data_IF_746803622677
#
_entry.id   IF_746803622677
#
_cell.length_a   1.000
_cell.length_b   1.000
_cell.length_c   1.000
_cell.angle_alpha   90.00
_cell.angle_beta   90.00
_cell.angle_gamma   90.00
#
_symmetry.space_group_name_H-M   'P 1'
#
loop_
_entity.id
_entity.type
_entity.pdbx_description
1 polymer ?
#
# COMPACT_ATOMS: atom_id res chain seq x y z
N UNK A 1 -25.80 -12.29 -1.58
CA UNK A 1 -24.71 -12.90 -2.54
C UNK A 1 -24.23 -13.47 -1.46
N UNK A 2 -23.66 -14.55 -1.90
CA UNK A 2 -22.81 -16.00 -1.17
C UNK A 2 -20.80 -15.69 -1.45
N UNK A 3 -20.51 -16.12 -0.45
CA UNK A 3 -19.07 -15.33 -0.62
C UNK A 3 -18.43 -16.39 -1.40
N UNK A 4 -17.42 -16.55 -2.66
CA UNK A 4 -16.87 -17.46 -2.97
C UNK A 4 -16.16 -18.05 -2.33
N UNK A 5 -16.28 -19.71 -3.04
CA UNK A 5 -15.80 -20.77 -2.10
C UNK A 5 -14.78 -20.72 -1.33
N UNK A 6 -13.48 -20.30 -2.22
CA UNK A 6 -12.13 -20.01 -2.14
C UNK A 6 -11.78 -18.82 -0.59
N UNK A 7 -12.60 -17.57 -1.02
CA UNK A 7 -12.63 -16.89 -0.22
C UNK A 7 -13.55 -16.77 0.93
N UNK A 8 -14.44 -17.61 1.75
CA UNK A 8 -15.02 -18.18 2.85
C UNK A 8 -13.98 -19.29 3.42
N UNK A 9 -13.51 -20.22 2.49
CA UNK A 9 -11.95 -20.56 3.49
C UNK A 9 -10.67 -19.61 3.80
N UNK A 10 -10.53 -18.98 2.88
CA UNK A 10 -9.62 -17.90 3.49
C UNK A 10 -10.35 -16.96 4.78
N UNK A 11 -11.39 -16.78 4.70
CA UNK A 11 -11.99 -15.97 5.83
C UNK A 11 -12.10 -16.83 7.34
N UNK A 12 -12.42 -18.39 7.21
CA UNK A 12 -12.31 -19.34 8.18
C UNK A 12 -10.96 -19.64 8.69
N UNK A 13 -9.73 -19.62 7.81
CA UNK A 13 -8.30 -19.61 7.80
C UNK A 13 -8.17 -18.88 8.56
N UNK A 14 -8.68 -17.38 8.66
CA UNK A 14 -8.14 -16.32 9.54
C UNK A 14 -8.48 -16.05 10.60
N UNK A 15 -10.17 -16.40 10.29
CA UNK A 15 -10.47 -16.51 12.33
C UNK A 15 -9.80 -17.41 12.91
N UNK A 16 -9.38 -18.81 12.42
CA UNK A 16 -8.97 -19.62 13.12
C UNK A 16 -7.63 -19.09 13.97
N UNK A 17 -6.69 -18.13 13.21
CA UNK A 17 -5.59 -17.51 13.55
C UNK A 17 -6.21 -16.38 14.99
N UNK A 18 -6.75 -16.21 15.02
CA UNK A 18 -7.51 -15.28 15.52
C UNK A 18 -7.27 -13.55 15.32
N UNK A 19 -7.56 -13.61 13.92
CA UNK A 19 -8.27 -12.48 13.08
C UNK A 19 -9.77 -12.24 12.87
N UNK A 20 -10.02 -11.10 13.47
CA UNK A 20 -11.46 -10.26 13.05
C UNK A 20 -11.18 -10.36 12.12
N UNK A 21 -12.14 -11.14 11.17
CA UNK A 21 -12.56 -10.65 9.25
C UNK A 21 -14.13 -10.31 9.51
N UNK A 22 -13.95 -9.23 8.97
CA UNK A 22 -14.88 -8.37 8.10
C UNK A 22 -15.54 -9.29 6.55
N UNK A 23 -16.51 -9.83 6.16
CA UNK A 23 -16.64 -10.66 4.74
C UNK A 23 -17.56 -9.95 4.04
N UNK A 24 -17.81 -9.41 3.03
CA UNK A 24 -19.14 -8.80 2.23
C UNK A 24 -18.44 -9.80 0.80
N UNK A 25 -20.11 -9.98 0.38
CA UNK A 25 -20.19 -10.76 -1.46
C UNK A 25 -19.62 -9.77 -2.57
N UNK A 26 -19.44 -8.71 -2.61
CA UNK A 26 -18.90 -7.42 -3.37
C UNK A 26 -17.72 -7.20 -2.82
N UNK A 27 -17.51 -6.94 -2.13
CA UNK A 27 -16.30 -6.16 -1.65
C UNK A 27 -14.95 -7.03 -0.95
N UNK A 28 -15.17 -8.45 -0.79
CA UNK A 28 -13.95 -9.63 -0.29
C UNK A 28 -14.42 -9.86 1.27
N UNK A 29 -13.08 -9.86 1.56
CA UNK A 29 -12.67 -9.86 3.16
C UNK A 29 -11.87 -8.44 3.44
N UNK A 30 -11.82 -8.10 4.95
CA UNK A 30 -11.22 -7.08 5.41
C UNK A 30 -10.95 -7.31 6.88
N UNK A 31 -9.27 -7.04 7.20
CA UNK A 31 -9.00 -7.49 8.54
C UNK A 31 -8.08 -6.62 8.68
N UNK A 32 -7.65 -6.36 10.08
CA UNK A 32 -7.34 -5.64 11.29
C UNK A 32 -5.73 -6.18 11.09
N UNK A 33 -4.58 -5.65 10.67
CA UNK A 33 -3.63 -5.95 11.28
C UNK A 33 -1.91 -4.79 11.28
N UNK A 34 -1.37 -4.99 12.61
CA UNK A 34 -0.83 -3.63 13.08
C UNK A 34 -1.14 -2.19 12.91
N UNK A 35 -2.24 -1.91 13.06
CA UNK A 35 -2.69 -0.47 12.97
C UNK A 35 -3.30 -0.49 11.48
N UNK A 36 -3.59 -1.13 10.56
CA UNK A 36 -3.72 -1.19 9.28
C UNK A 36 -4.91 -1.74 9.24
N UNK A 37 -5.70 -1.73 8.06
CA UNK A 37 -6.65 -2.34 7.52
C UNK A 37 -5.98 -2.76 6.38
N UNK A 38 -6.39 -4.01 5.90
CA UNK A 38 -6.13 -5.20 4.90
C UNK A 38 -7.08 -5.41 3.89
N UNK A 39 -7.08 -5.67 3.02
CA UNK A 39 -8.44 -6.23 2.40
C UNK A 39 -7.83 -7.51 1.25
N UNK A 40 -8.74 -8.65 1.47
CA UNK A 40 -8.74 -9.60 0.23
C UNK A 40 -9.88 -9.65 -1.06
N UNK A 41 -9.93 -8.54 -1.68
CA UNK A 41 -11.22 -8.81 -2.69
C UNK A 41 -11.71 -10.11 -3.42
N UNK A 42 -12.83 -10.42 -3.47
CA UNK A 42 -13.23 -10.98 -4.47
C UNK A 42 -12.35 -11.16 -6.32
N UNK A 43 -11.99 -12.61 -6.15
CA UNK A 43 -11.53 -12.18 -7.71
C UNK A 43 -12.37 -12.90 -8.04
N UNK A 44 -13.18 -12.48 -9.34
CA UNK A 44 -14.65 -13.38 -10.12
C UNK A 44 -13.82 -14.61 -10.17
N UNK A 45 -13.47 -15.08 -11.60
CA UNK A 45 -13.37 -16.27 -12.24
C UNK A 45 -12.06 -17.29 -11.94
N UNK A 46 -10.92 -16.32 -11.42
CA UNK A 46 -9.72 -16.53 -11.36
C UNK A 46 -9.30 -17.25 -9.82
N UNK A 47 -10.19 -18.33 -9.78
CA UNK A 47 -9.99 -19.55 -8.32
C UNK A 47 -8.41 -19.65 -7.46
N UNK A 48 -7.46 -19.28 -8.39
CA UNK A 48 -5.90 -19.28 -7.85
C UNK A 48 -5.12 -18.24 -7.39
N UNK A 49 -6.28 -17.03 -8.04
CA UNK A 49 -4.84 -15.49 -8.03
C UNK A 49 -5.85 -14.92 -6.65
N UNK A 50 -5.22 -14.71 -5.97
CA UNK A 50 -5.32 -14.26 -4.39
C UNK A 50 -4.36 -12.48 -4.24
N UNK A 51 -4.96 -11.36 -4.07
CA UNK A 51 -4.69 -10.39 -3.87
C UNK A 51 -4.64 -9.81 -2.44
N UNK A 52 -4.02 -9.45 -1.81
CA UNK A 52 -3.62 -8.91 -0.46
C UNK A 52 -3.83 -7.52 -0.60
N UNK A 53 -4.41 -6.03 -0.09
CA UNK A 53 -4.91 -4.92 -0.82
C UNK A 53 -3.91 -4.44 0.87
N UNK A 54 -3.93 -3.27 0.80
CA UNK A 54 -3.16 -1.99 1.86
C UNK A 54 -3.39 -0.91 1.37
N UNK A 55 -4.66 -0.55 0.94
CA UNK A 55 -4.51 0.78 0.17
C UNK A 55 -5.10 1.89 1.37
N UNK A 56 -4.97 3.43 0.56
CA UNK A 56 -4.56 5.03 0.99
C UNK A 56 -3.97 4.90 2.46
N UNK A 57 -2.44 4.46 2.35
CA UNK A 57 -1.41 4.46 3.09
C UNK A 57 -0.67 5.88 2.67
N UNK A 58 -1.17 6.45 2.04
CA UNK A 58 -0.46 7.57 1.77
C UNK A 58 -1.38 8.37 0.62
N UNK A 59 -1.78 10.02 1.17
CA UNK A 59 -2.65 10.58 -0.05
C UNK A 59 -1.37 11.52 -0.78
N UNK A 60 -1.99 12.19 -2.04
CA UNK A 60 -1.57 12.86 -3.03
C UNK A 60 -2.12 14.26 -3.14
N UNK A 61 -1.38 15.09 -2.72
CA UNK A 61 -2.05 16.20 -2.36
C UNK A 61 -2.21 17.28 -3.76
N UNK A 62 -0.96 16.85 -4.23
CA UNK A 62 -0.61 17.40 -5.76
C UNK A 62 -0.17 16.85 -6.76
N UNK A 63 0.02 17.85 -7.98
CA UNK A 63 0.70 16.86 -9.25
C UNK A 63 2.28 16.47 -8.99
N UNK A 64 2.55 17.48 -8.49
CA UNK A 64 4.04 17.47 -7.82
C UNK A 64 4.12 16.07 -6.92
N UNK A 65 3.72 16.05 -5.81
CA UNK A 65 3.35 15.06 -5.00
C UNK A 65 3.05 13.33 -5.98
N UNK A 66 2.28 13.87 -6.76
CA UNK A 66 1.75 12.41 -7.57
C UNK A 66 3.49 12.22 -8.41
N UNK A 67 3.68 13.07 -9.20
CA UNK A 67 5.23 12.48 -9.57
C UNK A 67 6.21 11.92 -8.85
N UNK A 68 6.19 12.95 -7.16
CA UNK A 68 7.30 12.08 -6.76
C UNK A 68 7.34 10.46 -6.30
N UNK A 69 5.47 10.16 -5.85
CA UNK A 69 4.90 9.28 -5.46
C UNK A 69 5.15 8.03 -6.35
N UNK A 70 5.50 8.64 -7.91
CA UNK A 70 5.33 7.66 -9.46
C UNK A 70 7.14 7.21 -9.35
N UNK A 71 8.32 7.98 -9.07
CA UNK A 71 9.83 7.88 -8.59
C UNK A 71 9.68 6.53 -7.46
N UNK A 72 8.97 6.81 -6.57
CA UNK A 72 8.99 6.15 -5.09
C UNK A 72 8.90 4.49 -5.37
N UNK A 73 7.34 4.98 -5.95
CA UNK A 73 7.02 3.15 -6.40
C UNK A 73 7.77 2.86 -7.16
N UNK A 74 8.42 3.07 -8.51
CA UNK A 74 9.60 2.62 -9.45
C UNK A 74 10.37 2.32 -8.64
N UNK A 75 10.96 2.92 -8.09
CA UNK A 75 12.37 2.65 -6.87
C UNK A 75 12.29 1.33 -5.82
N UNK A 76 10.70 1.56 -5.00
CA UNK A 76 10.78 0.79 -4.40
C UNK A 76 10.26 -0.50 -4.96
N UNK A 77 9.65 -0.85 -5.81
CA UNK A 77 8.95 -1.84 -6.64
C UNK A 77 10.31 -2.79 -7.01
N UNK A 78 10.91 -2.28 -7.53
CA UNK A 78 12.38 -2.76 -8.00
C UNK A 78 12.86 -3.55 -6.89
N UNK A 79 12.76 -3.24 -5.61
CA UNK A 79 13.44 -4.25 -4.68
C UNK A 79 12.90 -5.01 -3.61
N UNK A 80 11.33 -4.34 -3.55
CA UNK A 80 10.94 -5.19 -2.67
C UNK A 80 10.24 -6.29 -3.10
N UNK A 81 10.32 -7.57 -2.51
CA UNK A 81 9.58 -8.83 -2.51
C UNK A 81 8.22 -9.15 -2.72
N UNK A 82 7.97 -9.20 -4.37
CA UNK A 82 6.42 -9.80 -4.36
C UNK A 82 4.89 -8.35 -4.74
N UNK A 83 6.11 -7.39 -3.94
CA UNK A 83 4.62 -6.17 -3.25
C UNK A 83 4.49 -5.43 -4.35
N UNK A 84 3.67 -4.64 -4.95
CA UNK A 84 3.16 -3.62 -6.24
C UNK A 84 2.99 -2.24 -5.21
N UNK A 85 3.62 -1.70 -5.47
CA UNK A 85 3.04 -0.19 -5.15
C UNK A 85 2.60 0.58 -6.43
N UNK A 86 1.64 0.86 -5.97
CA UNK A 86 0.69 2.13 -7.22
C UNK A 86 -0.03 2.89 -6.46
N UNK A 87 -0.38 4.21 -7.02
CA UNK A 87 -1.31 5.32 -7.81
C UNK A 87 -2.72 5.05 -8.16
N UNK A 88 -3.88 5.01 -7.10
CA UNK A 88 -4.85 4.82 -7.37
C UNK A 88 -5.83 5.98 -7.19
N UNK A 89 -6.92 7.06 -7.67
CA UNK A 89 -7.81 8.35 -7.06
C UNK A 89 -6.64 8.96 -5.82
N UNK A 90 -5.99 9.35 -6.48
CA UNK A 90 -5.25 10.58 -4.94
C UNK A 90 -4.36 9.73 -3.99
N UNK A 91 -4.17 8.73 -3.83
CA UNK A 91 -3.64 8.02 -2.82
C UNK A 91 -2.43 6.95 -3.56
N UNK A 92 -1.70 6.69 -2.79
CA UNK A 92 -1.14 5.06 -3.09
C UNK A 92 -1.08 3.92 -2.00
N UNK A 93 -1.40 3.19 -3.08
CA UNK A 93 -1.73 1.30 -2.57
C UNK A 93 -0.66 0.39 -2.42
N UNK A 94 -0.87 0.15 -1.30
CA UNK A 94 0.18 -1.55 -1.32
C UNK A 94 -0.32 -2.59 -1.36
N UNK A 95 0.08 -4.03 -2.33
CA UNK A 95 -0.52 -5.05 -2.37
C UNK A 95 0.03 -6.33 -2.91
N UNK A 96 -0.12 -7.33 -2.49
CA UNK A 96 0.89 -8.36 -3.29
C UNK A 96 0.02 -9.65 -4.07
N UNK A 97 0.32 -9.77 -5.14
CA UNK A 97 -0.62 -10.79 -5.96
C UNK A 97 -0.19 -12.12 -6.19
N UNK A 98 -0.54 -12.70 -5.81
CA UNK A 98 -0.11 -14.06 -5.47
C UNK A 98 -1.14 -15.10 -6.16
N UNK A 99 -0.30 -16.32 -6.56
CA UNK A 99 -0.79 -17.64 -6.75
C UNK A 99 -0.97 -18.96 -5.78
N UNK A 100 -2.07 -18.91 -5.27
CA UNK A 100 -2.30 -20.32 -4.61
C UNK A 100 -2.85 -21.39 -5.13
N UNK A 101 -2.51 -22.63 -5.22
CA UNK A 101 -3.35 -23.88 -5.85
C UNK A 101 -4.91 -24.05 -4.65
N UNK A 102 -4.55 -23.67 -3.41
CA UNK A 102 -5.53 -23.66 -2.47
C UNK A 102 -5.71 -22.75 -1.71
N UNK A 103 -6.70 -22.44 -1.05
CA UNK A 103 -6.65 -21.21 -0.14
C UNK A 103 -5.75 -21.03 1.22
N UNK A 104 -5.77 -22.56 1.49
CA UNK A 104 -4.77 -22.68 2.99
C UNK A 104 -3.10 -22.22 2.87
N UNK A 105 -2.84 -22.20 1.34
CA UNK A 105 -1.07 -22.05 1.08
C UNK A 105 -1.42 -20.15 1.20
N UNK A 106 -1.98 -20.20 0.34
CA UNK A 106 -2.25 -18.30 0.61
C UNK A 106 -2.23 -17.81 2.02
N UNK A 107 -3.06 -18.21 2.92
CA UNK A 107 -3.13 -18.48 4.04
C UNK A 107 -1.87 -18.69 5.46
N UNK A 108 -1.15 -19.75 5.04
CA UNK A 108 -0.09 -19.52 5.57
C UNK A 108 0.87 -18.70 5.16
N UNK A 109 1.00 -18.57 3.84
CA UNK A 109 2.05 -17.30 3.62
C UNK A 109 1.91 -16.05 4.11
N UNK A 110 0.81 -15.72 4.74
CA UNK A 110 -0.08 -14.80 4.66
C UNK A 110 0.82 -13.37 5.51
N UNK A 111 1.39 -13.81 6.68
CA UNK A 111 2.27 -13.37 7.46
C UNK A 111 3.28 -12.92 6.76
N UNK A 112 4.21 -13.41 5.68
CA UNK A 112 4.71 -13.15 5.77
C UNK A 112 4.52 -11.76 4.60
N UNK A 113 3.28 -11.91 3.75
CA UNK A 113 3.09 -11.07 2.83
C UNK A 113 2.76 -10.08 3.76
N UNK A 114 2.27 -9.60 4.78
CA UNK A 114 2.07 -8.74 5.29
C UNK A 114 3.78 -7.79 6.20
N UNK A 115 4.65 -8.72 6.41
CA UNK A 115 5.62 -7.84 6.49
C UNK A 115 6.28 -7.25 5.45
N UNK A 116 6.34 -7.68 4.16
CA UNK A 116 6.77 -7.52 2.80
C UNK A 116 5.87 -6.23 2.46
N UNK A 117 4.71 -6.28 2.39
CA UNK A 117 3.92 -5.22 2.42
C UNK A 117 4.78 -3.68 3.55
N UNK A 118 4.45 -3.98 4.92
CA UNK A 118 4.69 -2.93 5.90
C UNK A 118 6.10 -2.60 5.45
N UNK A 119 7.21 -3.53 4.88
CA UNK A 119 8.56 -3.17 4.53
C UNK A 119 8.85 -2.43 3.28
N UNK A 120 7.99 -2.26 2.10
CA UNK A 120 7.47 -1.29 1.26
C UNK A 120 6.89 0.15 1.43
N UNK A 121 6.10 -0.30 2.09
CA UNK A 121 5.11 1.26 2.89
C UNK A 121 6.25 2.13 3.42
N UNK A 122 7.15 1.27 4.78
CA UNK A 122 8.17 2.30 4.93
C UNK A 122 8.89 2.83 3.80
N UNK A 123 10.01 1.43 3.14
CA UNK A 123 10.73 2.48 2.34
C UNK A 123 10.04 3.33 1.05
N UNK A 124 8.82 3.46 0.78
CA UNK A 124 8.00 4.30 -0.46
C UNK A 124 8.07 5.35 1.16
N UNK A 125 7.81 5.54 2.16
CA UNK A 125 7.93 6.81 3.17
C UNK A 125 9.03 7.61 3.46
N UNK A 126 10.09 6.44 3.44
CA UNK A 126 11.11 7.31 3.25
C UNK A 126 12.05 7.97 2.00
N UNK A 127 11.21 7.27 1.15
CA UNK A 127 11.53 8.09 -0.07
C UNK A 127 10.96 9.22 0.04
N UNK A 128 9.40 9.50 -0.06
CA UNK A 128 8.51 10.35 0.00
C UNK A 128 8.95 11.66 1.01
N UNK A 129 9.41 11.38 2.04
CA UNK A 129 9.99 11.82 3.46
C UNK A 129 11.51 12.89 2.84
N UNK A 130 11.96 12.12 2.10
CA UNK A 130 13.17 12.37 1.75
C UNK A 130 13.31 13.82 0.71
N UNK A 131 12.22 13.42 -0.35
CA UNK A 131 12.05 14.08 -1.31
C UNK A 131 11.54 15.39 -0.80
N UNK A 132 9.99 15.43 -0.14
CA UNK A 132 9.95 16.10 0.50
C UNK A 132 10.85 17.46 1.25
N UNK A 133 11.60 17.12 1.66
CA UNK A 133 12.69 17.72 2.44
C UNK A 133 13.89 18.48 1.78
N UNK A 134 13.65 17.53 0.09
CA UNK A 134 14.66 18.03 -1.04
C UNK A 134 14.11 19.48 -1.51
N UNK A 135 12.41 19.52 -1.97
CA UNK A 135 11.72 20.18 -2.14
C UNK A 135 11.76 21.52 -1.16
N UNK A 136 11.40 21.11 0.25
CA UNK A 136 11.51 22.48 1.09
C UNK A 136 13.05 23.31 0.99
N UNK A 137 13.69 22.68 1.15
CA UNK A 137 14.51 22.90 0.87
C UNK A 137 15.49 24.30 -0.46
N UNK A 138 15.24 23.94 -1.55
CA UNK A 138 15.03 24.26 -2.82
C UNK A 138 14.29 25.62 -2.24
N UNK A 139 13.27 25.24 -2.03
CA UNK A 139 12.62 27.10 -2.16
C UNK A 139 12.96 27.64 -1.04
N UNK A 140 13.64 27.74 0.20
CA UNK A 140 13.94 28.08 0.66
C UNK A 140 15.47 28.99 0.16
N UNK A 141 16.52 28.50 -0.57
CA UNK A 141 17.38 29.10 -1.25
C UNK A 141 17.16 29.94 -2.47
N UNK A 142 15.43 30.08 -3.09
CA UNK A 142 15.21 31.01 -3.89
C UNK A 142 14.83 32.84 -3.17
N UNK A 143 14.39 32.71 -2.00
CA UNK A 143 13.95 33.49 -1.14
C UNK A 143 15.01 34.78 -1.49
N UNK A 144 14.76 35.94 -2.10
CA UNK A 144 15.64 36.93 -2.48
C UNK A 144 16.24 37.56 -1.36
N UNK A 145 17.21 36.99 -0.94
CA UNK A 145 18.01 38.34 0.34
C UNK A 145 17.45 39.76 0.26
N UNK A 146 16.53 40.06 1.00
CA UNK A 146 16.00 41.20 1.14
C UNK A 146 17.43 42.84 1.60
N UNK A 147 17.75 43.09 0.24
CA UNK A 147 19.10 44.08 -0.24
C UNK A 147 18.68 45.54 0.89
N UNK A 148 19.59 45.64 1.85
CA UNK A 148 19.50 46.68 2.61
C UNK A 148 19.03 47.92 2.17
N UNK A 149 18.17 48.52 1.89
CA UNK A 149 18.06 50.12 1.71
C UNK A 149 19.17 50.74 1.62
N UNK A 150 19.92 51.35 0.90
CA UNK A 150 20.82 52.61 0.85
C UNK A 150 20.68 53.38 2.27
N UNK A 151 20.88 53.73 3.30
CA UNK A 151 21.14 54.64 4.02
C UNK A 151 21.49 55.83 3.69
N UNK A 152 20.36 56.86 3.78
CA UNK A 152 20.86 58.77 2.91
C UNK A 152 21.40 59.36 4.17
#
# INVERSE_FOLDING_TARGET
MTLPEGLAAVRDALGALGFAVQADAESGLAFMFEGGQYYVPAQGDDAGFYHLLFPNFWPLESDEEYGQALFACDAVNREAKLVKLHTVDGDVWAGVEALHAQPQEFVAALPRYLSFVQEAVRAFRDVMLAAQEAGDAEVIEDVPEARPEPVA
#
